data_IF_838015357157
#
_entry.id   IF_838015357157
#
_cell.length_a   1.000
_cell.length_b   1.000
_cell.length_c   1.000
_cell.angle_alpha   90.00
_cell.angle_beta   90.00
_cell.angle_gamma   90.00
#
_symmetry.space_group_name_H-M   'P 1'
#
loop_
_entity.id
_entity.type
_entity.pdbx_description
1 polymer ?
#
# COMPACT_ATOMS: atom_id res chain seq x y z
N UNK A 1 19.04 6.25 -8.65
CA UNK A 1 18.27 5.14 -8.11
C UNK A 1 16.82 5.97 -7.17
N UNK A 2 15.82 6.10 -7.36
CA UNK A 2 14.96 7.08 -6.57
C UNK A 2 14.44 6.72 -5.70
N UNK A 3 14.47 6.92 -4.74
CA UNK A 3 13.97 6.65 -3.32
C UNK A 3 12.64 6.22 -3.22
N UNK A 4 12.45 4.52 -2.88
CA UNK A 4 11.25 4.32 -2.63
C UNK A 4 10.47 4.55 -2.02
N UNK A 5 9.49 5.02 -1.82
CA UNK A 5 8.59 5.95 -0.81
C UNK A 5 8.25 5.31 -0.29
N UNK A 6 8.06 3.81 -0.14
CA UNK A 6 7.61 3.15 0.63
C UNK A 6 7.40 1.71 0.00
N UNK A 7 7.87 0.45 0.65
CA UNK A 7 7.80 -0.47 0.12
C UNK A 7 6.05 -1.49 1.39
N UNK A 8 5.34 -1.98 0.51
CA UNK A 8 3.86 -2.21 0.86
C UNK A 8 3.73 -3.75 0.75
N UNK A 9 3.32 -4.39 1.74
CA UNK A 9 3.44 -6.14 1.53
C UNK A 9 1.98 -6.07 1.70
N UNK A 10 2.05 -6.79 0.00
CA UNK A 10 0.47 -7.43 -0.49
C UNK A 10 -0.09 -8.34 0.56
N UNK A 11 -1.19 -9.29 0.90
CA UNK A 11 -1.59 -9.95 1.71
C UNK A 11 -3.17 -10.51 1.30
N UNK A 12 -3.53 -11.85 1.59
CA UNK A 12 -4.63 -11.95 0.78
C UNK A 12 -5.65 -12.85 2.45
N UNK A 13 -6.76 -11.58 1.80
CA UNK A 13 -7.18 -11.99 3.17
C UNK A 13 -8.59 -12.23 2.74
N UNK A 14 -9.19 -13.96 3.12
CA UNK A 14 -10.38 -14.54 1.96
C UNK A 14 -10.32 -14.58 0.75
N UNK A 15 -11.19 -13.86 -0.26
CA UNK A 15 -10.64 -13.95 -1.75
C UNK A 15 -10.06 -12.22 -1.53
N UNK A 16 -9.60 -11.68 -1.01
CA UNK A 16 -9.74 -10.03 -1.75
C UNK A 16 -8.02 -10.18 -1.03
N UNK A 17 -7.13 -9.62 -1.89
CA UNK A 17 -5.83 -9.06 -1.63
C UNK A 17 -6.44 -7.53 -0.93
N UNK A 18 -5.29 -7.16 -0.12
CA UNK A 18 -5.10 -5.62 0.64
C UNK A 18 -3.59 -5.34 0.85
N UNK A 19 -3.18 -4.00 0.88
CA UNK A 19 -2.17 -3.03 1.41
C UNK A 19 -2.10 -3.12 2.54
N UNK A 20 -0.97 -3.30 3.55
CA UNK A 20 -0.84 -2.47 4.56
C UNK A 20 -0.98 -0.96 4.61
N UNK A 21 -1.30 -0.06 5.00
CA UNK A 21 -1.05 1.15 5.58
C UNK A 21 -0.57 1.62 6.65
N UNK A 22 0.78 2.03 7.03
CA UNK A 22 1.13 2.53 8.08
C UNK A 22 0.39 2.98 8.96
N UNK A 23 -0.04 2.82 10.37
CA UNK A 23 -0.66 4.01 11.39
C UNK A 23 -0.09 5.13 11.06
N UNK A 24 0.89 5.75 11.20
CA UNK A 24 1.26 7.29 10.97
C UNK A 24 0.51 7.74 9.73
N UNK A 25 0.14 6.88 8.84
CA UNK A 25 -0.39 7.44 7.49
C UNK A 25 -2.13 7.34 7.64
N UNK A 26 -2.00 6.64 8.46
CA UNK A 26 -4.14 6.62 8.91
C UNK A 26 -4.20 7.65 9.60
N UNK A 27 -3.18 7.76 10.85
CA UNK A 27 -3.53 8.91 12.03
C UNK A 27 -3.37 10.44 11.02
N UNK A 28 -2.20 10.60 10.37
CA UNK A 28 -1.77 11.75 9.71
C UNK A 28 -3.04 12.27 8.58
N UNK A 29 -3.62 10.92 7.98
CA UNK A 29 -5.18 11.93 7.96
C UNK A 29 -6.42 11.47 7.81
N UNK A 30 -6.20 11.25 8.84
CA UNK A 30 -7.61 11.02 9.74
C UNK A 30 -8.47 10.06 9.49
N UNK A 31 -7.81 9.20 8.94
CA UNK A 31 -8.49 7.60 8.13
C UNK A 31 -9.27 6.65 9.16
N UNK A 32 -10.31 6.50 8.60
CA UNK A 32 -11.10 5.47 9.57
C UNK A 32 -11.56 3.67 8.87
N UNK A 33 -11.79 3.33 9.36
CA UNK A 33 -12.68 2.04 8.87
C UNK A 33 -13.69 2.45 8.08
N UNK A 34 -13.92 1.74 7.39
CA UNK A 34 -14.97 1.76 6.48
C UNK A 34 -14.97 2.85 5.19
N UNK A 35 -14.26 3.83 5.69
CA UNK A 35 -13.99 5.34 4.05
C UNK A 35 -13.12 4.55 3.18
N UNK A 36 -14.00 5.16 2.15
CA UNK A 36 -13.39 4.87 0.84
C UNK A 36 -12.53 5.66 0.47
N UNK A 37 -11.14 5.30 0.15
CA UNK A 37 -9.79 5.52 -0.90
C UNK A 37 -9.85 6.17 -2.16
N UNK A 38 -9.33 6.78 -2.56
CA UNK A 38 -9.43 7.07 -4.13
C UNK A 38 -7.95 6.70 -4.16
N UNK A 39 -7.26 5.63 -4.64
CA UNK A 39 -6.17 5.14 -5.16
C UNK A 39 -6.06 5.56 -6.61
N UNK A 40 -4.83 6.36 -6.92
CA UNK A 40 -4.33 6.53 -7.90
C UNK A 40 -3.33 5.00 -8.25
N UNK A 41 -3.32 4.29 -8.85
CA UNK A 41 -2.25 3.23 -9.20
C UNK A 41 -1.98 3.97 -10.92
N UNK A 42 -0.39 4.80 -11.04
CA UNK A 42 0.23 4.46 -11.79
C UNK A 42 0.72 2.87 -12.57
N UNK A 43 0.08 2.25 -13.66
CA UNK A 43 0.35 0.84 -14.43
C UNK A 43 1.82 0.61 -14.63
N UNK A 44 2.69 1.87 -14.63
CA UNK A 44 3.79 1.14 -14.99
C UNK A 44 4.76 1.06 -13.82
N UNK A 45 4.09 1.60 -13.02
CA UNK A 45 5.24 1.35 -11.18
C UNK A 45 4.83 0.48 -10.53
N UNK A 46 4.29 -0.65 -10.70
CA UNK A 46 3.36 -1.85 -10.18
C UNK A 46 4.25 -2.67 -10.54
N UNK A 47 5.66 -3.09 -9.44
CA UNK A 47 6.42 -3.76 -9.81
C UNK A 47 6.68 -4.78 -8.63
N UNK A 48 6.93 -5.97 -8.39
CA UNK A 48 6.80 -6.28 -7.33
C UNK A 48 8.89 -6.41 -6.85
N UNK A 49 8.97 -5.96 -5.80
CA UNK A 49 9.81 -5.43 -4.52
C UNK A 49 10.99 -7.02 -5.32
N UNK A 50 11.96 -7.22 -6.11
CA UNK A 50 12.87 -8.06 -6.24
C UNK A 50 13.04 -7.95 -4.28
N UNK A 51 12.80 -9.60 -3.83
CA UNK A 51 13.54 -9.50 -2.69
C UNK A 51 14.89 -9.47 -2.74
N UNK A 52 15.37 -8.48 -1.60
CA UNK A 52 17.04 -8.66 -0.88
C UNK A 52 17.31 -9.36 -0.25
N UNK A 53 17.65 -10.50 -0.66
CA UNK A 53 17.87 -11.72 0.06
C UNK A 53 19.19 -11.37 1.00
#
# INVERSE_FOLDING_TARGET
MGKRKFDVKLRKVGNSYVVTIPKDTVDRFNLKEGDYLAINFDSDEIKPSKELK
#
